data_IF_423125682121
#
_entry.id   IF_423125682121
#
_cell.length_a   1.000
_cell.length_b   1.000
_cell.length_c   1.000
_cell.angle_alpha   90.00
_cell.angle_beta   90.00
_cell.angle_gamma   90.00
#
_symmetry.space_group_name_H-M   'P 1'
#
loop_
_entity.id
_entity.type
_entity.pdbx_description
1 polymer ?
#
# COMPACT_ATOMS: atom_id res chain seq x y z
N UNK A 1 47.86 33.61 -37.97
CA UNK A 1 46.12 33.07 -37.10
C UNK A 1 47.11 33.64 -35.73
N UNK A 2 46.39 34.49 -35.09
CA UNK A 2 47.24 35.15 -33.83
C UNK A 2 46.78 34.07 -32.15
N UNK A 3 47.90 33.53 -31.91
CA UNK A 3 47.82 32.99 -30.73
C UNK A 3 46.64 33.33 -29.21
N UNK A 4 46.16 34.68 -29.37
CA UNK A 4 45.16 35.36 -28.56
C UNK A 4 43.57 34.64 -29.49
N UNK A 5 43.62 34.94 -30.64
CA UNK A 5 42.74 34.54 -31.06
C UNK A 5 42.32 32.37 -30.95
N UNK A 6 43.19 31.56 -30.88
CA UNK A 6 43.12 30.44 -30.48
C UNK A 6 42.64 30.33 -28.99
N UNK A 7 43.58 30.66 -27.87
CA UNK A 7 43.25 31.11 -26.57
C UNK A 7 41.55 31.67 -26.46
N UNK A 8 41.15 32.18 -27.12
CA UNK A 8 39.68 32.81 -27.08
C UNK A 8 38.70 32.07 -27.25
N UNK A 9 39.16 31.16 -28.69
CA UNK A 9 38.22 29.99 -28.54
C UNK A 9 38.03 28.67 -28.28
N UNK A 10 39.50 28.36 -27.50
CA UNK A 10 39.33 27.67 -26.35
C UNK A 10 38.47 27.73 -25.29
N UNK A 11 38.57 29.24 -25.08
CA UNK A 11 37.70 29.44 -23.45
C UNK A 11 36.39 29.61 -24.14
N UNK A 12 35.79 29.85 -25.33
CA UNK A 12 34.40 29.71 -25.45
C UNK A 12 34.29 27.78 -25.58
N UNK A 13 34.71 27.29 -25.86
CA UNK A 13 34.35 25.79 -26.61
C UNK A 13 34.35 25.16 -24.57
N UNK A 14 35.37 25.55 -23.91
CA UNK A 14 35.06 25.49 -22.46
C UNK A 14 33.95 25.75 -21.94
N UNK A 15 33.69 26.51 -22.17
CA UNK A 15 31.95 27.12 -21.19
C UNK A 15 31.17 26.50 -20.80
N UNK A 16 30.48 25.68 -22.21
CA UNK A 16 29.51 24.50 -22.12
C UNK A 16 29.42 23.65 -21.70
N UNK A 17 30.43 23.36 -21.13
CA UNK A 17 30.75 21.61 -20.94
C UNK A 17 30.27 21.91 -19.02
N UNK A 18 31.36 23.18 -18.88
CA UNK A 18 31.09 23.41 -17.48
C UNK A 18 29.62 23.63 -16.67
N UNK A 19 29.22 25.01 -17.85
CA UNK A 19 27.57 25.29 -17.20
C UNK A 19 26.34 24.24 -17.33
N UNK A 20 26.92 22.95 -17.74
CA UNK A 20 25.92 21.84 -17.86
C UNK A 20 26.35 21.17 -16.81
N UNK A 21 27.33 21.00 -16.42
CA UNK A 21 27.92 20.30 -15.12
C UNK A 21 27.48 20.91 -14.04
N UNK A 22 27.49 22.35 -13.38
CA UNK A 22 27.07 23.12 -12.49
C UNK A 22 25.26 23.30 -12.65
N UNK A 23 24.40 23.21 -13.75
CA UNK A 23 22.98 22.98 -13.85
C UNK A 23 22.41 21.96 -13.19
N UNK A 24 23.30 20.81 -12.86
CA UNK A 24 22.69 19.32 -12.66
C UNK A 24 23.04 19.56 -10.67
N UNK A 25 23.82 20.03 -10.43
CA UNK A 25 24.12 20.14 -9.30
C UNK A 25 23.16 20.90 -8.29
N UNK A 26 23.04 21.78 -9.07
CA UNK A 26 21.51 23.38 -8.71
C UNK A 26 20.10 22.86 -8.34
N UNK A 27 19.79 21.49 -9.18
CA UNK A 27 18.54 21.38 -9.18
C UNK A 27 18.25 20.71 -7.84
N UNK A 28 19.02 20.32 -6.84
CA UNK A 28 18.30 19.96 -5.57
C UNK A 28 17.60 18.46 -5.79
N UNK A 29 17.56 17.97 -7.01
CA UNK A 29 17.14 16.60 -7.18
C UNK A 29 17.78 15.73 -7.83
N UNK A 30 18.14 14.16 -8.24
CA UNK A 30 19.00 13.85 -9.58
C UNK A 30 17.84 13.29 -10.07
N UNK A 31 17.97 13.38 -11.53
CA UNK A 31 16.97 13.06 -12.59
C UNK A 31 17.46 11.57 -13.45
N UNK A 32 17.32 10.69 -13.28
CA UNK A 32 17.29 9.57 -13.31
C UNK A 32 17.68 9.33 -14.89
N UNK A 33 16.88 10.04 -15.90
CA UNK A 33 17.14 10.20 -17.54
C UNK A 33 18.72 10.90 -17.76
N UNK A 34 18.95 11.67 -16.71
CA UNK A 34 20.76 12.17 -16.75
C UNK A 34 21.61 10.91 -16.96
N UNK A 35 21.41 9.41 -16.54
CA UNK A 35 22.49 9.06 -16.79
C UNK A 35 21.88 7.33 -17.17
N UNK A 36 20.73 6.93 -17.28
CA UNK A 36 19.89 6.01 -17.92
C UNK A 36 18.86 6.73 -18.95
N UNK A 37 18.64 5.63 -19.92
CA UNK A 37 17.46 6.17 -20.87
C UNK A 37 16.31 4.86 -20.63
N UNK A 38 15.26 5.68 -20.59
CA UNK A 38 13.76 5.02 -20.22
C UNK A 38 13.07 4.52 -21.59
N UNK A 39 12.25 3.83 -21.25
CA UNK A 39 11.86 3.19 -22.81
C UNK A 39 12.64 2.05 -23.74
N UNK A 40 13.90 1.31 -22.85
CA UNK A 40 14.56 0.89 -23.91
C UNK A 40 14.41 -0.47 -24.15
N UNK A 41 13.46 -1.23 -23.27
CA UNK A 41 12.85 -2.52 -22.92
C UNK A 41 13.68 -3.24 -22.30
N UNK A 42 15.16 -2.44 -21.69
CA UNK A 42 16.54 -3.07 -20.76
C UNK A 42 16.08 -3.08 -19.19
N UNK A 43 16.81 -4.29 -18.71
CA UNK A 43 16.72 -3.88 -17.10
C UNK A 43 17.83 -3.15 -16.55
N UNK A 44 17.49 -1.96 -15.93
CA UNK A 44 17.72 -0.74 -15.45
C UNK A 44 18.12 -0.96 -13.93
N UNK A 45 17.55 -2.07 -13.49
CA UNK A 45 17.73 -2.21 -11.96
C UNK A 45 18.83 -2.10 -11.23
N UNK A 46 20.37 -2.59 -11.77
CA UNK A 46 21.58 -2.13 -11.20
C UNK A 46 22.15 -0.69 -11.41
N UNK A 47 21.74 -0.08 -12.59
CA UNK A 47 21.49 1.20 -12.77
C UNK A 47 21.18 2.43 -11.98
N UNK A 48 19.73 2.10 -11.35
CA UNK A 48 19.43 2.77 -10.81
C UNK A 48 19.62 2.87 -9.14
N UNK A 49 20.01 1.64 -8.80
CA UNK A 49 20.37 1.43 -7.46
C UNK A 49 21.68 2.17 -7.60
N UNK A 50 22.52 2.01 -8.47
CA UNK A 50 23.76 2.79 -8.41
C UNK A 50 23.95 4.34 -8.20
N UNK A 51 22.04 4.81 -8.88
CA UNK A 51 22.00 6.29 -8.78
C UNK A 51 21.71 6.45 -7.00
N UNK A 52 20.97 6.17 -6.69
CA UNK A 52 20.79 5.65 -5.12
C UNK A 52 21.58 5.76 -4.45
N UNK A 53 22.63 4.83 -4.57
CA UNK A 53 23.59 4.69 -3.26
C UNK A 53 24.83 5.59 -3.89
N UNK A 54 24.84 6.30 -5.12
CA UNK A 54 25.54 7.48 -5.15
C UNK A 54 25.40 8.85 -4.60
N UNK A 55 24.24 8.92 -4.26
CA UNK A 55 23.47 9.83 -3.99
C UNK A 55 22.76 10.35 -2.85
N UNK A 56 22.91 10.08 -1.77
CA UNK A 56 22.59 9.82 -0.63
C UNK A 56 22.05 11.45 -0.12
N UNK A 57 21.18 11.58 0.83
CA UNK A 57 20.29 12.82 0.69
C UNK A 57 19.89 13.45 0.07
N UNK A 58 19.62 12.88 -1.03
CA UNK A 58 18.22 13.39 -2.52
C UNK A 58 17.13 12.83 -2.95
N UNK A 59 16.47 13.45 -3.59
CA UNK A 59 15.26 13.07 -4.17
C UNK A 59 15.95 12.59 -5.16
N UNK A 60 15.57 11.53 -5.70
CA UNK A 60 15.33 10.60 -7.12
C UNK A 60 14.61 10.88 -7.59
N UNK A 61 14.40 11.87 -8.81
CA UNK A 61 13.63 11.99 -9.90
C UNK A 61 13.46 10.95 -11.25
N UNK A 62 12.21 10.24 -11.61
CA UNK A 62 12.25 9.54 -12.56
C UNK A 62 11.24 10.15 -13.43
N UNK A 63 11.40 11.16 -14.80
CA UNK A 63 10.98 11.35 -16.12
C UNK A 63 10.08 10.17 -16.27
N UNK A 64 8.85 10.69 -16.96
CA UNK A 64 8.19 9.59 -17.95
C UNK A 64 8.84 8.94 -18.98
N UNK A 65 8.35 7.89 -18.46
CA UNK A 65 8.90 6.60 -19.31
C UNK A 65 8.45 5.11 -18.80
N UNK A 66 8.88 3.75 -19.41
CA UNK A 66 9.37 2.53 -18.93
C UNK A 66 10.87 2.09 -18.14
N UNK A 67 10.87 2.09 -16.92
CA UNK A 67 12.18 1.59 -16.39
C UNK A 67 11.64 -0.18 -15.88
N UNK A 68 12.66 -0.82 -16.70
CA UNK A 68 11.73 -2.44 -16.42
C UNK A 68 13.32 -3.22 -15.16
N UNK A 69 12.71 -3.30 -13.89
CA UNK A 69 13.36 -3.66 -13.08
C UNK A 69 13.40 -5.05 -13.17
N UNK A 70 14.63 -6.27 -12.96
CA UNK A 70 14.58 -7.65 -12.56
C UNK A 70 14.92 -7.86 -11.24
N UNK A 71 15.32 -6.69 -10.34
CA UNK A 71 15.58 -6.89 -9.02
C UNK A 71 15.23 -6.14 -8.23
N UNK A 72 14.74 -5.98 -7.13
CA UNK A 72 14.36 -4.78 -6.00
C UNK A 72 15.24 -3.70 -6.44
N UNK A 73 14.75 -2.86 -5.54
CA UNK A 73 15.47 -1.61 -5.95
C UNK A 73 15.25 -0.85 -4.19
N UNK A 74 16.55 -0.97 -3.49
CA UNK A 74 16.43 -0.69 -1.83
C UNK A 74 16.81 0.74 -2.07
N UNK A 75 16.21 1.40 -0.99
CA UNK A 75 16.51 2.75 0.03
C UNK A 75 17.66 2.21 1.19
N UNK A 76 18.48 3.25 1.22
CA UNK A 76 19.12 2.75 2.51
C UNK A 76 17.73 2.94 3.87
N UNK A 77 18.33 2.37 4.69
CA UNK A 77 18.15 1.96 6.36
C UNK A 77 18.49 3.17 7.40
N UNK A 78 19.68 3.63 6.98
CA UNK A 78 20.51 4.85 7.52
C UNK A 78 20.05 6.16 7.30
N UNK A 79 19.12 6.46 8.21
CA UNK A 79 18.79 8.11 8.46
C UNK A 79 19.27 9.28 7.63
N UNK A 80 20.49 8.55 8.14
CA UNK A 80 22.14 10.05 7.37
C UNK A 80 22.09 10.36 6.33
N UNK A 81 21.73 8.59 5.05
CA UNK A 81 21.72 8.47 3.73
C UNK A 81 20.78 8.83 3.19
N UNK A 82 19.36 9.12 4.02
CA UNK A 82 17.94 8.89 3.72
C UNK A 82 18.10 9.25 1.97
N UNK A 83 16.77 8.77 1.02
CA UNK A 83 16.76 8.98 -0.45
C UNK A 83 14.82 8.98 -0.53
N UNK A 84 14.95 9.94 -1.41
CA UNK A 84 13.26 10.27 -1.75
C UNK A 84 13.40 9.81 -2.93
N UNK A 85 12.10 8.58 -3.72
CA UNK A 85 11.83 8.89 -5.20
C UNK A 85 10.45 8.92 -5.09
N UNK A 86 10.80 10.28 -6.24
CA UNK A 86 9.44 11.10 -6.97
C UNK A 86 9.90 10.64 -8.11
N UNK A 87 8.27 10.23 -8.64
CA UNK A 87 8.10 9.49 -10.08
C UNK A 87 6.89 10.57 -10.89
N UNK A 88 7.36 11.27 -12.00
CA UNK A 88 6.37 11.90 -12.92
C UNK A 88 4.74 10.58 -12.69
N UNK A 89 4.14 11.55 -13.20
CA UNK A 89 2.36 10.57 -13.66
C UNK A 89 3.02 9.63 -14.51
N UNK A 90 3.58 9.74 -15.49
CA UNK A 90 3.91 8.73 -16.39
C UNK A 90 4.87 8.17 -16.46
N UNK A 91 5.95 8.18 -15.43
CA UNK A 91 6.76 7.12 -14.95
C UNK A 91 6.18 5.96 -14.49
N UNK A 92 6.56 4.67 -15.23
CA UNK A 92 6.60 3.49 -14.78
C UNK A 92 7.42 2.32 -14.84
N UNK A 93 7.66 2.26 -12.94
CA UNK A 93 8.74 0.98 -12.66
C UNK A 93 8.15 -0.49 -12.38
N UNK A 94 8.36 -0.88 -13.93
CA UNK A 94 7.98 -2.09 -14.23
C UNK A 94 8.75 -3.53 -13.63
N UNK A 95 8.48 -4.61 -13.22
CA UNK A 95 9.10 -5.96 -13.28
C UNK A 95 9.47 -6.08 -14.57
N UNK A 96 10.63 -7.33 -14.77
CA UNK A 96 11.00 -7.61 -15.37
C UNK A 96 10.18 -9.66 -15.53
N UNK A 97 9.95 -9.42 -16.82
CA UNK A 97 9.14 -11.01 -17.13
C UNK A 97 9.98 -11.95 -16.48
N UNK A 98 11.10 -12.32 -16.24
CA UNK A 98 11.78 -13.02 -15.23
C UNK A 98 11.53 -12.93 -14.26
N UNK A 99 11.20 -11.83 -13.33
CA UNK A 99 11.26 -11.61 -12.02
C UNK A 99 11.03 -12.55 -11.28
N UNK A 100 11.92 -12.91 -10.23
CA UNK A 100 12.46 -14.28 -9.43
C UNK A 100 12.35 -14.19 -7.91
N UNK A 101 12.22 -12.55 -7.50
CA UNK A 101 12.54 -12.15 -6.39
C UNK A 101 10.88 -12.30 -5.59
N UNK A 102 11.25 -12.92 -4.19
CA UNK A 102 10.19 -13.43 -3.12
C UNK A 102 10.02 -11.61 -2.50
N UNK A 103 10.74 -10.67 -2.56
CA UNK A 103 10.71 -9.77 -2.20
C UNK A 103 10.07 -8.41 -3.10
N UNK A 104 9.65 -7.48 -2.67
CA UNK A 104 8.92 -6.16 -2.98
C UNK A 104 9.65 -5.35 -3.84
N UNK A 105 9.07 -4.75 -5.16
CA UNK A 105 10.07 -4.05 -6.23
C UNK A 105 10.85 -2.78 -5.99
N UNK A 106 10.16 -2.18 -4.87
CA UNK A 106 10.40 -1.04 -3.71
C UNK A 106 10.80 -1.41 -2.75
N UNK A 107 11.45 -1.15 -2.11
CA UNK A 107 11.93 -1.48 -0.70
C UNK A 107 12.35 -0.08 0.05
N UNK A 108 11.64 0.08 0.64
CA UNK A 108 12.19 2.01 1.48
C UNK A 108 12.48 1.35 2.81
N UNK A 109 13.88 1.51 2.98
CA UNK A 109 14.62 1.26 4.31
C UNK A 109 14.88 -0.40 4.27
N UNK A 110 15.35 -0.84 2.71
CA UNK A 110 15.37 -1.98 2.31
C UNK A 110 16.76 -2.31 2.35
N UNK A 111 18.27 -1.50 2.36
CA UNK A 111 19.53 -1.86 2.26
C UNK A 111 19.32 -1.90 3.61
N UNK A 112 20.37 -2.53 4.15
CA UNK A 112 20.86 -2.87 5.58
C UNK A 112 19.77 -2.90 6.61
N UNK A 113 18.41 -3.29 6.40
CA UNK A 113 17.24 -2.84 7.18
C UNK A 113 17.51 -3.66 8.49
N UNK A 114 17.00 -3.11 9.83
CA UNK A 114 17.37 -3.60 10.70
C UNK A 114 16.31 -3.42 11.62
N UNK A 115 16.01 -3.94 12.67
CA UNK A 115 14.57 -4.44 13.86
C UNK A 115 14.29 -3.45 14.41
N UNK A 116 15.38 -2.40 14.73
CA UNK A 116 15.35 -1.46 15.60
C UNK A 116 14.63 0.11 14.83
N UNK A 117 13.50 0.20 15.24
CA UNK A 117 12.80 1.48 14.34
C UNK A 117 13.79 2.60 14.76
N UNK A 118 14.29 3.25 13.68
CA UNK A 118 15.37 4.50 13.55
C UNK A 118 14.76 5.83 14.14
N UNK A 119 15.37 6.70 14.79
CA UNK A 119 15.23 7.50 15.13
C UNK A 119 14.65 8.76 14.26
N UNK A 120 13.65 9.35 14.70
CA UNK A 120 12.84 10.38 13.86
C UNK A 120 13.95 10.94 12.75
N UNK A 121 12.72 11.10 11.28
CA UNK A 121 13.78 11.67 10.57
C UNK A 121 14.12 10.73 9.32
N UNK A 122 13.81 9.62 9.37
CA UNK A 122 13.93 8.64 7.77
C UNK A 122 13.68 9.30 6.26
N UNK A 123 12.69 9.93 6.96
CA UNK A 123 12.14 11.22 5.51
C UNK A 123 11.85 10.24 4.41
N UNK A 124 12.20 8.74 4.36
CA UNK A 124 12.01 8.08 2.86
C UNK A 124 10.60 8.64 2.84
N UNK A 125 10.51 9.26 1.27
CA UNK A 125 9.29 8.94 0.85
C UNK A 125 9.04 8.60 -0.97
N UNK A 126 8.31 8.02 -1.37
CA UNK A 126 8.13 7.45 -2.67
C UNK A 126 6.64 8.29 -3.10
N UNK A 127 6.64 8.82 -4.10
CA UNK A 127 5.61 9.74 -4.41
C UNK A 127 5.21 9.72 -5.96
N UNK A 128 4.08 9.54 -6.66
CA UNK A 128 3.75 9.82 -7.74
C UNK A 128 4.01 8.16 -8.74
N UNK A 129 3.76 8.61 -9.81
CA UNK A 129 4.06 7.25 -11.06
C UNK A 129 3.43 5.56 -11.18
N UNK A 130 3.61 4.90 -11.55
CA UNK A 130 2.98 3.47 -11.40
C UNK A 130 4.25 2.51 -11.43
N UNK A 131 3.87 1.97 -10.03
CA UNK A 131 4.75 0.39 -9.89
C UNK A 131 3.58 -0.79 -10.77
N UNK A 132 4.76 -1.37 -11.51
CA UNK A 132 3.70 -2.25 -12.27
C UNK A 132 4.44 -3.73 -11.86
N UNK A 133 3.46 -4.53 -11.20
CA UNK A 133 3.71 -6.07 -11.07
C UNK A 133 3.72 -6.81 -11.93
N UNK A 134 3.57 -7.07 -12.78
CA UNK A 134 3.05 -7.67 -14.20
C UNK A 134 2.15 -8.95 -13.67
N UNK A 135 1.75 -9.12 -12.69
CA UNK A 135 1.01 -9.87 -11.90
C UNK A 135 1.60 -10.92 -11.06
N UNK A 136 3.43 -10.88 -10.99
CA UNK A 136 3.85 -11.58 -10.17
C UNK A 136 4.78 -11.25 -9.30
N UNK A 137 5.01 -9.90 -9.42
CA UNK A 137 5.85 -8.86 -8.43
C UNK A 137 4.86 -8.69 -7.18
N UNK A 138 5.79 -8.03 -5.96
CA UNK A 138 4.81 -7.59 -4.92
C UNK A 138 5.39 -5.80 -4.77
N UNK A 139 4.46 -5.30 -4.62
CA UNK A 139 5.09 -3.26 -5.24
C UNK A 139 5.79 -2.75 -4.27
N UNK A 140 5.45 -2.28 -3.48
CA UNK A 140 6.33 -1.39 -2.57
C UNK A 140 6.45 -2.30 -0.91
N UNK A 141 7.56 -2.31 -0.54
CA UNK A 141 7.60 -2.45 1.24
C UNK A 141 8.41 -1.36 1.88
N UNK A 142 7.81 -1.44 3.42
CA UNK A 142 8.39 -0.30 3.83
C UNK A 142 9.47 -1.33 4.74
N UNK A 143 10.40 -1.47 4.93
CA UNK A 143 11.45 -2.62 5.21
C UNK A 143 11.42 -2.15 7.12
N UNK A 144 12.02 -1.00 6.88
CA UNK A 144 12.59 0.07 8.23
C UNK A 144 12.35 1.44 8.23
N UNK A 145 12.62 1.84 9.42
CA UNK A 145 12.28 3.43 9.75
C UNK A 145 10.97 4.08 10.28
N UNK A 146 11.07 5.39 10.46
CA UNK A 146 10.15 5.93 11.33
C UNK A 146 9.34 6.95 10.04
N UNK A 147 8.28 7.63 9.92
CA UNK A 147 7.86 8.53 9.12
C UNK A 147 7.91 8.59 8.01
N UNK A 148 8.12 7.29 7.37
CA UNK A 148 7.84 6.97 5.93
C UNK A 148 6.56 7.19 4.88
N UNK A 149 6.69 7.87 4.12
CA UNK A 149 5.69 8.33 3.10
C UNK A 149 5.32 7.60 1.76
N UNK A 150 4.25 7.08 1.82
CA UNK A 150 3.90 6.63 0.05
C UNK A 150 2.52 7.11 -0.39
N UNK A 151 2.78 8.08 -1.49
CA UNK A 151 1.73 9.34 -1.73
C UNK A 151 1.58 8.83 -3.14
N UNK A 152 -0.04 9.34 -3.67
CA UNK A 152 -0.04 9.76 -4.92
C UNK A 152 0.67 8.43 -5.98
N UNK A 153 0.58 7.11 -5.85
CA UNK A 153 1.21 6.45 -6.19
C UNK A 153 0.31 5.18 -7.06
N UNK A 154 -0.50 5.20 -7.45
CA UNK A 154 -0.94 3.98 -8.36
C UNK A 154 0.06 2.46 -8.60
N UNK A 155 -0.45 1.90 -7.98
CA UNK A 155 0.26 0.17 -7.42
C UNK A 155 -0.63 -0.55 -8.51
N UNK A 156 0.06 -1.49 -9.47
CA UNK A 156 -0.96 -2.30 -10.99
C UNK A 156 -0.10 -3.35 -10.43
N UNK A 157 -1.11 -4.41 -10.61
CA UNK A 157 -0.68 -6.17 -10.93
C UNK A 157 0.60 -6.96 -9.73
N UNK A 158 0.21 -6.56 -9.36
CA UNK A 158 0.94 -6.85 -7.76
C UNK A 158 0.29 -7.92 -7.14
N UNK A 159 1.24 -9.36 -6.46
CA UNK A 159 0.55 -10.06 -5.58
C UNK A 159 0.37 -9.68 -4.42
N UNK A 160 1.45 -8.42 -3.57
CA UNK A 160 1.07 -7.59 -2.44
C UNK A 160 1.13 -6.52 -2.76
N UNK A 161 0.22 -5.69 -2.65
CA UNK A 161 0.26 -3.95 -3.41
C UNK A 161 1.60 -3.14 -2.30
N UNK A 162 1.20 -2.94 -1.09
CA UNK A 162 2.24 -2.09 -0.12
C UNK A 162 2.18 -3.36 0.92
N UNK A 163 3.41 -3.34 1.98
CA UNK A 163 4.03 -4.57 2.60
C UNK A 163 4.67 -3.24 4.11
N UNK A 164 3.90 -3.24 4.79
CA UNK A 164 4.91 -2.52 5.84
C UNK A 164 5.25 -3.59 7.37
N UNK A 165 6.71 -3.79 7.11
CA UNK A 165 7.58 -4.95 7.97
C UNK A 165 7.72 -4.66 9.30
N UNK A 166 7.45 -6.03 9.55
CA UNK A 166 8.54 -5.64 11.12
C UNK A 166 8.44 -7.24 11.27
N UNK A 167 9.85 -7.30 12.26
CA UNK A 167 10.39 -8.75 12.72
C UNK A 167 11.11 -8.48 12.84
N UNK A 168 11.88 -9.74 13.37
CA UNK A 168 13.70 -10.17 13.31
C UNK A 168 14.82 -9.10 12.57
N UNK A 169 13.92 -8.71 11.45
CA UNK A 169 15.01 -8.34 10.81
C UNK A 169 14.32 -6.71 10.31
N UNK A 170 13.23 -6.48 10.59
CA UNK A 170 12.64 -5.27 9.58
C UNK A 170 11.84 -5.05 10.87
N UNK A 171 11.95 -3.49 10.72
CA UNK A 171 11.29 -2.77 11.85
C UNK A 171 10.67 -1.18 11.44
N UNK A 172 9.41 -1.14 10.87
CA UNK A 172 8.88 -0.14 10.24
C UNK A 172 7.38 0.45 11.67
N UNK A 173 7.63 1.98 12.02
CA UNK A 173 6.46 2.22 12.40
C UNK A 173 5.92 3.89 11.81
N UNK A 174 5.10 4.69 12.54
CA UNK A 174 4.61 5.40 11.85
C UNK A 174 4.56 6.01 10.79
N UNK A 175 4.28 5.18 9.45
CA UNK A 175 4.27 5.23 8.18
C UNK A 175 2.52 6.11 7.83
N UNK A 176 3.09 7.13 7.18
CA UNK A 176 1.84 7.20 6.41
C UNK A 176 1.73 7.26 4.63
N UNK A 177 0.92 6.43 4.35
CA UNK A 177 0.53 5.74 3.00
C UNK A 177 -0.95 6.83 2.68
N UNK A 178 -0.52 7.80 1.76
CA UNK A 178 -2.20 8.46 1.31
C UNK A 178 -2.43 8.82 -0.28
N UNK A 179 -3.74 8.93 -0.76
CA UNK A 179 -4.12 9.27 -2.13
C UNK A 179 -3.57 8.02 -2.79
N UNK A 180 -3.15 6.36 -2.80
CA UNK A 180 -2.62 5.73 -2.80
C UNK A 180 -3.70 4.56 -3.83
N UNK A 181 -3.58 4.49 -4.89
CA UNK A 181 -4.74 3.36 -5.52
C UNK A 181 -3.79 2.00 -5.91
N UNK A 182 -4.13 1.34 -5.92
CA UNK A 182 -3.71 -0.46 -5.29
C UNK A 182 -4.73 -1.19 -6.56
N UNK A 183 -3.83 -1.90 -7.59
CA UNK A 183 -4.94 -3.08 -8.24
C UNK A 183 -4.08 -4.44 -7.84
N UNK A 184 -4.24 -5.38 -7.32
CA UNK A 184 -3.84 -6.71 -7.52
C UNK A 184 -3.68 -7.77 -8.10
N UNK A 185 -3.71 -8.76 -8.45
CA UNK A 185 -3.19 -9.54 -9.93
C UNK A 185 -4.33 -10.81 -9.93
N UNK A 186 -5.77 -10.02 -8.98
CA UNK A 186 -6.89 -11.35 -9.01
C UNK A 186 -6.81 -12.54 -8.49
N UNK A 187 -5.26 -13.11 -8.00
CA UNK A 187 -5.08 -14.43 -7.55
C UNK A 187 -5.82 -14.75 -5.83
N UNK A 188 -6.03 -15.88 -5.42
CA UNK A 188 -6.38 -16.30 -4.30
C UNK A 188 -5.54 -15.90 -2.75
N UNK A 189 -4.27 -15.49 -2.90
CA UNK A 189 -3.47 -14.97 -1.87
C UNK A 189 -2.52 -13.70 -2.56
N UNK A 190 -3.03 -12.54 -2.84
CA UNK A 190 -3.44 -11.26 -3.48
C UNK A 190 -4.00 -10.27 -2.09
N UNK A 191 -3.05 -9.63 -1.62
CA UNK A 191 -3.53 -8.62 -0.65
C UNK A 191 -3.17 -7.02 -1.38
N UNK A 192 -3.92 -6.42 -0.89
CA UNK A 192 -3.75 -5.20 -1.51
C UNK A 192 -2.81 -4.29 -0.52
N UNK A 193 -3.06 -4.18 0.79
CA UNK A 193 -1.96 -3.84 2.12
C UNK A 193 -1.83 -4.81 2.98
N UNK A 194 -0.77 -5.21 3.33
CA UNK A 194 -0.53 -6.18 4.59
C UNK A 194 0.69 -5.37 5.63
N UNK A 195 0.01 -5.08 6.71
CA UNK A 195 1.12 -4.18 7.55
C UNK A 195 1.31 -4.98 8.85
N UNK A 196 2.25 -4.95 9.38
CA UNK A 196 3.11 -5.75 10.27
C UNK A 196 3.47 -4.66 11.21
N UNK A 197 4.00 -3.51 10.61
CA UNK A 197 4.30 -2.59 11.77
C UNK A 197 3.14 -1.21 12.12
N UNK A 198 4.09 -1.01 13.37
CA UNK A 198 2.98 -0.28 14.33
C UNK A 198 3.03 1.31 13.79
N UNK A 199 1.98 1.51 14.54
CA UNK A 199 1.32 3.55 14.58
C UNK A 199 0.76 4.08 13.00
N UNK A 200 0.68 3.06 12.11
CA UNK A 200 0.59 3.68 10.83
C UNK A 200 -0.46 4.18 10.42
N UNK A 201 -0.42 5.37 9.26
CA UNK A 201 -1.65 6.39 8.90
C UNK A 201 -2.06 5.73 7.56
N UNK A 202 -3.30 4.81 7.20
CA UNK A 202 -3.84 4.71 6.24
C UNK A 202 -4.77 5.71 5.28
N UNK A 203 -4.79 6.48 4.79
CA UNK A 203 -5.69 7.36 4.13
C UNK A 203 -5.64 7.30 2.29
N UNK A 204 -7.24 7.55 2.40
CA UNK A 204 -7.92 8.07 0.94
C UNK A 204 -7.34 7.22 -0.07
N UNK A 205 -7.59 5.58 0.01
CA UNK A 205 -7.45 4.41 -0.70
C UNK A 205 -8.34 4.04 -1.57
N UNK A 206 -8.07 3.73 -2.42
CA UNK A 206 -8.68 2.85 -3.49
C UNK A 206 -7.86 0.96 -3.75
N UNK A 207 -8.31 -0.02 -3.40
CA UNK A 207 -7.62 -1.10 -3.43
C UNK A 207 -8.50 -2.21 -4.24
N UNK A 208 -7.91 -2.86 -5.51
CA UNK A 208 -9.29 -3.40 -6.27
C UNK A 208 -8.43 -4.30 -6.71
N UNK A 209 -9.30 -5.90 -7.05
CA UNK A 209 -8.39 -7.39 -7.80
C UNK A 209 -8.15 -7.28 -6.73
N UNK A 210 -8.07 -7.00 -5.74
CA UNK A 210 -6.88 -8.42 -4.53
C UNK A 210 -7.94 -9.12 -4.02
N UNK A 211 -7.49 -10.42 -3.02
CA UNK A 211 -8.44 -11.50 -2.17
C UNK A 211 -8.69 -10.59 -0.89
N UNK A 212 -8.13 -9.85 -0.30
CA UNK A 212 -7.68 -9.27 1.07
C UNK A 212 -7.60 -8.03 0.78
N UNK A 213 -8.54 -7.07 1.25
CA UNK A 213 -7.96 -5.84 0.34
C UNK A 213 -6.86 -5.16 1.56
N UNK A 214 -7.14 -5.37 2.90
CA UNK A 214 -6.00 -4.34 3.95
C UNK A 214 -6.05 -5.68 4.96
N UNK A 215 -4.87 -6.32 5.27
CA UNK A 215 -4.75 -7.38 6.65
C UNK A 215 -3.50 -6.50 7.81
N UNK A 216 -4.23 -6.49 8.58
CA UNK A 216 -3.27 -5.77 10.17
C UNK A 216 -3.29 -7.32 10.88
N UNK A 217 -1.79 -6.84 11.13
CA UNK A 217 -1.27 -8.61 11.80
C UNK A 217 -0.15 -7.07 13.15
N UNK A 218 -0.82 -6.03 13.50
CA UNK A 218 0.08 -5.67 14.26
C UNK A 218 -1.38 -4.37 14.91
N UNK A 219 -0.77 -3.31 15.96
CA UNK A 219 -1.87 -2.46 16.83
C UNK A 219 -1.56 -0.94 16.43
N UNK A 220 -2.38 -0.32 16.78
CA UNK A 220 -2.08 1.23 16.58
C UNK A 220 -1.97 2.01 15.59
N UNK A 221 -2.68 1.11 14.43
CA UNK A 221 -3.07 1.83 13.13
C UNK A 221 -4.09 2.17 12.69
N UNK A 222 -4.48 3.33 11.85
CA UNK A 222 -5.43 4.40 11.74
C UNK A 222 -5.98 3.99 10.10
N UNK A 223 -6.90 3.56 9.82
CA UNK A 223 -7.58 3.48 8.49
C UNK A 223 -8.57 4.74 8.61
N UNK A 224 -8.89 5.41 7.41
CA UNK A 224 -9.71 6.59 7.10
C UNK A 224 -10.22 6.58 5.45
N UNK A 225 -11.09 6.46 5.27
CA UNK A 225 -11.73 6.28 4.23
C UNK A 225 -10.68 5.33 2.85
N UNK A 226 -10.73 4.36 3.21
CA UNK A 226 -9.98 3.16 2.53
C UNK A 226 -11.16 1.96 1.65
N UNK A 227 -11.07 1.96 0.64
CA UNK A 227 -12.03 1.69 -0.26
C UNK A 227 -11.53 0.35 -1.40
N UNK A 228 -11.49 -1.00 -0.39
CA UNK A 228 -11.56 -2.20 -1.28
C UNK A 228 -12.32 -2.42 -1.94
N UNK A 229 -12.56 -3.25 -2.98
CA UNK A 229 -13.52 -3.79 -3.93
C UNK A 229 -12.65 -5.43 -4.63
N UNK A 230 -13.82 -5.86 -4.42
CA UNK A 230 -13.62 -7.37 -5.00
C UNK A 230 -14.41 -7.48 -6.24
N UNK A 231 -13.43 -8.08 -7.26
CA UNK A 231 -14.07 -8.27 -8.57
C UNK A 231 -13.26 -9.44 -9.04
N UNK A 232 -12.89 -10.46 -8.47
CA UNK A 232 -12.00 -10.98 -9.11
C UNK A 232 -12.98 -12.74 -9.15
N UNK A 233 -12.70 -13.66 -9.68
CA UNK A 233 -13.67 -14.96 -9.87
C UNK A 233 -13.80 -15.41 -8.93
N UNK A 234 -15.22 -16.27 -9.23
CA UNK A 234 -16.35 -16.57 -8.52
C UNK A 234 -16.09 -17.71 -7.54
N UNK A 235 -14.85 -18.41 -8.49
CA UNK A 235 -13.99 -19.70 -7.36
C UNK A 235 -13.79 -19.56 -6.15
N UNK A 236 -13.34 -18.41 -5.88
CA UNK A 236 -12.45 -17.56 -4.45
C UNK A 236 -13.13 -16.69 -3.51
N UNK A 237 -14.19 -16.79 -3.89
CA UNK A 237 -15.27 -15.35 -3.27
C UNK A 237 -15.35 -16.07 -1.89
N UNK A 238 -15.88 -16.88 -1.54
CA UNK A 238 -16.08 -17.43 0.07
C UNK A 238 -14.96 -17.09 1.14
N UNK A 239 -13.71 -16.68 0.34
CA UNK A 239 -12.69 -16.60 1.48
C UNK A 239 -11.88 -15.23 1.36
N UNK A 240 -12.88 -14.51 0.45
CA UNK A 240 -12.46 -13.01 0.49
C UNK A 240 -12.51 -12.16 1.15
N UNK A 241 -12.04 -10.88 1.73
CA UNK A 241 -12.29 -10.22 2.82
C UNK A 241 -11.96 -8.70 2.49
N UNK A 242 -12.20 -8.15 2.79
CA UNK A 242 -12.51 -6.47 2.71
C UNK A 242 -11.37 -6.13 4.00
N UNK A 243 -11.57 -6.37 4.99
CA UNK A 243 -10.53 -5.65 5.59
C UNK A 243 -10.15 -6.99 7.17
N UNK A 244 -8.82 -7.39 7.41
CA UNK A 244 -8.56 -8.56 8.47
C UNK A 244 -8.08 -7.82 9.42
N UNK A 245 -8.44 -7.79 10.87
CA UNK A 245 -7.68 -7.06 12.23
C UNK A 245 -7.52 -7.92 12.70
N UNK A 246 -6.30 -8.87 12.34
CA UNK A 246 -5.27 -9.94 13.49
C UNK A 246 -5.12 -9.39 15.00
N UNK A 247 -5.05 -7.80 15.29
CA UNK A 247 -4.41 -7.71 16.07
C UNK A 247 -5.65 -6.65 16.94
N UNK A 248 -5.54 -5.47 17.76
CA UNK A 248 -6.25 -4.80 18.78
C UNK A 248 -5.48 -3.00 18.86
N UNK A 249 -6.54 -2.48 18.98
CA UNK A 249 -6.75 -1.18 19.01
C UNK A 249 -6.23 -0.74 18.09
N UNK A 250 -6.59 -0.86 17.04
CA UNK A 250 -6.55 -0.22 15.39
C UNK A 250 -8.06 0.85 15.43
N UNK A 251 -7.96 1.95 14.09
CA UNK A 251 -9.21 2.36 14.24
C UNK A 251 -9.26 2.38 12.66
N UNK A 252 -10.47 2.36 12.40
CA UNK A 252 -11.50 2.39 11.42
C UNK A 252 -12.51 3.60 11.22
N UNK A 253 -11.90 4.42 10.20
CA UNK A 253 -12.83 5.52 9.87
C UNK A 253 -13.47 5.75 8.60
N UNK A 254 -14.82 5.70 8.57
CA UNK A 254 -15.43 5.85 6.83
C UNK A 254 -14.85 4.88 6.01
N UNK A 255 -14.32 3.58 6.36
CA UNK A 255 -13.90 2.51 5.60
C UNK A 255 -15.19 1.91 4.95
N UNK A 256 -14.41 1.27 3.72
CA UNK A 256 -16.02 1.01 2.63
C UNK A 256 -15.39 -0.60 1.96
N UNK A 257 -15.94 -1.71 2.44
CA UNK A 257 -16.18 -2.48 1.89
C UNK A 257 -16.52 -3.35 0.90
N UNK A 258 -16.34 -2.77 -0.80
CA UNK A 258 -16.99 -3.23 -1.76
C UNK A 258 -17.11 -5.09 -2.32
N UNK A 259 -18.40 -5.60 -2.23
CA UNK A 259 -18.00 -6.92 -3.29
C UNK A 259 -17.56 -8.08 -2.40
N UNK A 260 -16.71 -7.79 -1.01
CA UNK A 260 -16.33 -9.60 -0.80
C UNK A 260 -17.16 -10.03 0.23
N UNK A 261 -16.59 -11.24 0.36
CA UNK A 261 -17.23 -12.36 1.01
C UNK A 261 -17.80 -11.68 2.52
N UNK A 262 -16.96 -11.46 3.27
CA UNK A 262 -16.49 -10.75 4.27
C UNK A 262 -16.06 -9.47 4.63
N UNK A 263 -16.72 -8.08 4.66
CA UNK A 263 -16.49 -6.76 4.70
C UNK A 263 -15.48 -6.97 5.37
N UNK A 264 -16.17 -7.08 6.80
CA UNK A 264 -14.56 -7.01 7.98
C UNK A 264 -14.42 -7.93 9.11
N UNK A 265 -13.23 -8.39 9.55
CA UNK A 265 -13.03 -9.63 10.05
C UNK A 265 -12.06 -9.16 11.22
N UNK A 266 -12.80 -9.56 12.46
CA UNK A 266 -11.84 -8.92 13.52
C UNK A 266 -11.70 -10.30 14.27
N UNK A 267 -10.12 -10.73 14.54
CA UNK A 267 -9.53 -11.63 15.29
C UNK A 267 -9.85 -11.56 17.07
N UNK A 268 -10.45 -10.74 17.03
CA UNK A 268 -10.49 -9.83 18.51
C UNK A 268 -10.29 -9.17 18.89
N UNK A 269 -10.31 -8.41 20.28
CA UNK A 269 -9.35 -7.21 21.07
C UNK A 269 -10.42 -6.08 21.22
N UNK A 270 -9.80 -4.94 21.06
CA UNK A 270 -10.16 -3.41 21.31
C UNK A 270 -10.24 -2.49 20.03
N UNK A 271 -10.82 -2.97 18.81
CA UNK A 271 -10.69 -2.04 17.42
C UNK A 271 -11.76 -1.25 17.44
N UNK A 272 -11.57 -0.12 16.97
CA UNK A 272 -13.09 1.05 17.04
C UNK A 272 -12.92 0.83 15.49
N UNK A 273 -14.39 0.41 14.84
CA UNK A 273 -14.84 0.36 13.02
C UNK A 273 -16.20 1.60 13.57
N UNK A 274 -15.76 2.61 12.91
CA UNK A 274 -16.46 3.98 13.26
C UNK A 274 -16.93 4.47 11.34
N UNK A 275 -18.14 4.20 11.30
CA UNK A 275 -19.39 5.15 10.33
C UNK A 275 -18.45 4.08 8.98
N UNK A 276 -18.04 3.05 9.41
CA UNK A 276 -17.80 1.96 8.47
C UNK A 276 -18.88 1.92 7.41
N UNK A 277 -18.94 1.29 5.89
CA UNK A 277 -20.08 0.44 5.51
C UNK A 277 -18.93 -0.71 4.71
N UNK A 278 -20.37 -1.80 4.27
CA UNK A 278 -20.27 -2.67 3.51
C UNK A 278 -20.91 -2.70 2.31
N UNK A 279 -21.20 -3.16 1.07
CA UNK A 279 -22.02 -3.16 -0.15
C UNK A 279 -21.97 -4.36 -0.89
N UNK A 280 -22.62 -4.84 -1.43
CA UNK A 280 -22.81 -5.82 -2.22
C UNK A 280 -24.20 -5.52 -3.48
N UNK A 281 -23.22 -5.50 -4.92
CA UNK A 281 -24.02 -5.02 -6.18
C UNK A 281 -23.82 -6.28 -6.79
N UNK A 282 -24.75 -6.90 -7.65
CA UNK A 282 -25.02 -8.19 -8.84
C UNK A 282 -24.18 -9.21 -8.03
N UNK A 283 -24.08 -9.46 -6.42
CA UNK A 283 -23.72 -10.92 -6.31
C UNK A 283 -24.66 -12.04 -5.98
N UNK A 284 -24.91 -12.24 -7.06
CA UNK A 284 -26.61 -13.08 -6.33
C UNK A 284 -25.92 -14.38 -6.14
N UNK A 285 -26.84 -15.01 -5.17
CA UNK A 285 -26.75 -16.65 -4.37
C UNK A 285 -25.44 -16.50 -3.71
N UNK A 286 -24.64 -15.58 -3.15
CA UNK A 286 -23.70 -15.71 -2.39
C UNK A 286 -24.04 -15.13 -1.07
N UNK A 287 -23.35 -15.72 -0.06
CA UNK A 287 -23.61 -15.25 1.16
C UNK A 287 -22.31 -14.29 1.54
N UNK A 288 -22.99 -12.94 2.20
CA UNK A 288 -22.49 -11.80 2.72
C UNK A 288 -22.42 -11.87 3.65
N UNK A 289 -20.96 -11.00 4.45
CA UNK A 289 -20.85 -11.33 5.83
C UNK A 289 -20.52 -10.06 6.47
N UNK A 290 -21.53 -8.92 7.03
CA UNK A 290 -20.65 -7.28 6.93
C UNK A 290 -19.40 -7.47 8.11
N UNK A 291 -19.74 -7.61 9.20
CA UNK A 291 -18.86 -8.16 10.28
C UNK A 291 -18.56 -9.62 10.85
N UNK A 292 -17.45 -9.94 10.95
CA UNK A 292 -16.86 -11.45 11.43
C UNK A 292 -16.35 -11.09 12.93
N UNK A 293 -16.37 -11.59 13.99
CA UNK A 293 -15.46 -11.88 14.87
C UNK A 293 -15.18 -13.29 15.43
N UNK A 294 -14.19 -14.01 15.00
CA UNK A 294 -13.92 -14.72 15.52
C UNK A 294 -13.02 -14.73 16.86
N UNK A 295 -12.73 -13.92 17.72
CA UNK A 295 -12.41 -14.17 18.81
C UNK A 295 -13.42 -13.12 19.48
N UNK A 296 -12.56 -13.10 21.45
CA UNK A 296 -13.24 -12.57 21.99
C UNK A 296 -13.17 -10.76 21.92
N UNK A 297 -14.38 -10.19 21.73
CA UNK A 297 -14.82 -8.63 21.32
C UNK A 297 -14.56 -8.00 22.44
N UNK A 298 -13.11 -7.50 23.23
CA UNK A 298 -13.05 -6.49 24.23
C UNK A 298 -13.51 -4.89 24.22
N UNK A 299 -14.62 -4.06 24.46
CA UNK A 299 -14.54 -2.90 24.51
C UNK A 299 -14.78 -2.00 23.04
N UNK A 300 -14.81 -2.55 21.96
CA UNK A 300 -14.96 -2.06 20.95
C UNK A 300 -16.27 -1.35 20.35
N UNK A 301 -16.21 -0.23 19.78
CA UNK A 301 -17.48 0.43 18.57
C UNK A 301 -17.63 0.00 17.63
N UNK A 302 -18.61 -0.57 17.27
CA UNK A 302 -18.84 -0.80 16.03
C UNK A 302 -19.97 -0.24 15.51
N UNK A 303 -19.60 0.90 14.02
CA UNK A 303 -20.22 1.98 13.74
C UNK A 303 -20.50 1.70 12.31
N UNK A 304 -21.60 0.83 11.83
CA UNK A 304 -21.68 0.60 10.63
C UNK A 304 -23.28 0.18 9.60
N UNK A 305 -22.52 0.37 8.29
CA UNK A 305 -23.99 0.43 7.51
C UNK A 305 -23.73 -0.70 6.51
N UNK A 306 -24.57 -0.95 6.30
CA UNK A 306 -24.97 -2.20 4.43
C UNK A 306 -26.17 -1.94 3.71
N UNK A 307 -25.81 -1.99 2.65
CA UNK A 307 -26.01 -1.95 1.17
C UNK A 307 -26.38 -3.30 0.73
N UNK A 308 -27.26 -3.23 0.59
CA UNK A 308 -27.62 -4.32 -0.27
C UNK A 308 -28.75 -4.56 -1.53
N UNK A 309 -29.03 -4.78 -2.59
CA UNK A 309 -30.19 -5.03 -3.68
C UNK A 309 -30.97 -6.11 -2.93
N UNK A 310 -32.39 -5.47 -3.23
CA UNK A 310 -32.83 -6.73 -3.60
C UNK A 310 -33.03 -7.88 -4.29
N UNK A 311 -32.52 -7.97 -5.32
CA UNK A 311 -32.19 -8.91 -6.52
C UNK A 311 -31.04 -9.92 -6.16
N UNK A 312 -30.12 -9.12 -5.24
CA UNK A 312 -29.01 -10.27 -4.12
C UNK A 312 -29.26 -11.12 -3.11
N UNK A 313 -30.45 -10.93 -2.96
CA UNK A 313 -31.63 -11.44 -1.62
C UNK A 313 -30.60 -13.10 -1.61
N UNK A 314 -29.37 -13.55 -1.18
CA UNK A 314 -29.21 -15.00 -0.22
C UNK A 314 -30.00 -15.22 0.77
N UNK A 315 -30.73 -16.42 1.00
CA UNK A 315 -30.87 -16.86 2.22
C UNK A 315 -30.61 -16.11 3.37
N UNK A 316 -29.70 -16.62 3.26
CA UNK A 316 -28.88 -16.08 4.74
C UNK A 316 -27.69 -14.79 5.00
N UNK A 317 -27.60 -13.48 4.46
CA UNK A 317 -26.95 -12.22 4.47
C UNK A 317 -26.77 -12.80 5.97
N UNK A 318 -25.54 -11.99 6.65
CA UNK A 318 -24.73 -12.23 8.05
C UNK A 318 -24.84 -11.02 7.99
N UNK A 319 -24.97 -10.31 9.09
CA UNK A 319 -24.69 -8.56 9.49
C UNK A 319 -23.72 -8.61 10.54
N UNK A 320 -23.69 -9.61 11.54
CA UNK A 320 -22.85 -10.28 12.35
C UNK A 320 -22.87 -11.28 12.70
N UNK A 321 -21.34 -11.73 13.10
CA UNK A 321 -21.02 -13.49 12.89
C UNK A 321 -20.08 -13.32 13.74
N UNK A 322 -20.21 -13.19 15.60
CA UNK A 322 -19.76 -13.20 16.66
C UNK A 322 -19.56 -14.83 17.25
N UNK A 323 -17.99 -14.55 17.81
CA UNK A 323 -17.38 -15.90 17.98
C UNK A 323 -18.45 -16.31 19.51
N UNK A 324 -18.85 -17.23 20.12
CA UNK A 324 -19.88 -17.48 21.57
C UNK A 324 -19.13 -17.30 22.64
N UNK A 325 -17.95 -17.08 22.51
CA UNK A 325 -17.23 -16.61 24.20
C UNK A 325 -17.08 -14.73 23.76
N UNK A 326 -18.03 -14.21 23.43
CA UNK A 326 -17.83 -12.86 22.76
C UNK A 326 -17.39 -11.88 24.21
N UNK A 327 -17.01 -10.96 24.38
CA UNK A 327 -16.77 -9.83 25.16
C UNK A 327 -17.58 -8.90 25.65
N UNK A 328 -17.30 -7.92 26.33
CA UNK A 328 -18.24 -6.97 26.97
C UNK A 328 -18.20 -5.96 25.88
N UNK A 329 -19.30 -5.24 25.31
CA UNK A 329 -18.55 -3.48 25.08
C UNK A 329 -19.01 -3.39 23.77
N UNK A 330 -19.58 -4.35 22.65
CA UNK A 330 -19.90 -3.85 21.40
C UNK A 330 -21.05 -2.25 21.39
N UNK A 331 -21.14 -1.66 20.98
CA UNK A 331 -22.18 -0.61 20.45
C UNK A 331 -22.37 -0.64 19.33
N UNK A 332 -23.34 -1.07 18.85
CA UNK A 332 -23.93 -1.13 17.05
C UNK A 332 -24.69 -0.06 16.96
N UNK A 333 -24.44 0.53 15.83
CA UNK A 333 -25.34 1.59 14.87
C UNK A 333 -25.73 0.45 13.71
N UNK A 334 -26.46 -0.23 13.49
CA UNK A 334 -26.56 -0.86 12.05
C UNK A 334 -28.07 0.30 10.98
N UNK A 335 -27.55 0.56 9.90
CA UNK A 335 -28.23 1.11 9.20
C UNK A 335 -28.26 0.33 8.22
N UNK A 336 -29.38 -0.42 7.56
CA UNK A 336 -29.38 -1.99 6.60
C UNK A 336 -30.09 -1.11 5.44
N UNK A 337 -29.41 -1.07 4.77
CA UNK A 337 -30.77 -0.37 3.54
C UNK A 337 -31.71 -1.56 2.93
N UNK A 338 -32.02 -1.56 1.88
CA UNK A 338 -33.05 -2.05 1.11
C UNK A 338 -32.80 -3.90 1.24
N UNK A 339 -32.80 -4.39 2.58
CA UNK A 339 -32.04 -6.17 2.55
C UNK A 339 -33.52 -6.57 3.05
N UNK A 340 -34.19 -7.48 2.28
CA UNK A 340 -35.16 -8.32 2.88
C UNK A 340 -35.13 -9.57 3.50
N UNK A 341 -33.69 -9.72 3.85
CA UNK A 341 -33.08 -11.08 4.81
C UNK A 341 -31.55 -10.75 5.39
N UNK A 342 -31.88 -10.86 5.94
CA UNK A 342 -30.44 -10.64 7.18
C UNK A 342 -30.61 -11.46 8.32
N UNK A 343 -29.86 -11.98 8.72
CA UNK A 343 -29.56 -13.36 9.17
C UNK A 343 -28.63 -12.54 10.63
N UNK A 344 -29.15 -12.20 11.64
CA UNK A 344 -28.34 -11.95 12.85
C UNK A 344 -27.80 -13.02 13.76
N UNK A 345 -26.17 -13.07 13.44
CA UNK A 345 -25.92 -14.26 14.72
C UNK A 345 -25.67 -14.06 15.80
N UNK A 346 -25.33 -12.57 16.56
CA UNK A 346 -24.86 -12.16 17.75
C UNK A 346 -25.83 -12.18 18.93
N UNK A 347 -25.20 -12.93 19.82
CA UNK A 347 -26.13 -12.43 20.52
C UNK A 347 -26.38 -10.88 21.27
N UNK A 348 -28.04 -11.47 21.92
CA UNK A 348 -28.49 -10.11 21.40
C UNK A 348 -28.00 -9.13 23.28
N UNK A 349 -27.17 -9.79 23.95
CA UNK A 349 -26.53 -8.97 24.77
C UNK A 349 -24.97 -7.95 24.30
N UNK A 350 -24.98 -8.49 22.90
CA UNK A 350 -24.58 -7.06 22.12
C UNK A 350 -25.06 -5.87 21.54
N UNK A 351 -26.28 -6.41 21.69
CA UNK A 351 -27.04 -4.98 20.99
C UNK A 351 -28.04 -3.95 21.68
N UNK A 352 -27.30 -2.83 22.18
CA UNK A 352 -27.92 -2.05 22.48
C UNK A 352 -27.90 -0.54 21.94
#
# INVERSE_FOLDING_TARGET
MNHKLLLLLTLLLAMPATLLARKTSERGYVVVTDYIKAETGKDVSDDIQRIIDTHPNRTIYFPDGVYIISKPILTPADPQKSVALELSNFAIIRAAEDWASEEAMIRLGGKDPANKISTPGSNYYLKGGVIDGRGIAKGISIDSGRETAIRQTSIKNTTIGIHIKHGANNGSSDSDISDTNITGNKKPDCIGVLVEGFDNTLTNMRIGGVHVGVLLRSAGNSLRNIHPLYYNSDEHYESSCGFIDEQENNWYNFCYSDQFAVGFLSHGGRSFYDHCFAYWYNNKQKRHTVFKSIGRFNSSVVSMNAGMYRHNAVEENVILDAAEEGGNGILWNLNIGDTSVVTDHSHEQYMR
#
